data_IF_035850062167
#
_entry.id   IF_035850062167
#
_cell.length_a   1.000
_cell.length_b   1.000
_cell.length_c   1.000
_cell.angle_alpha   90.00
_cell.angle_beta   90.00
_cell.angle_gamma   90.00
#
_symmetry.space_group_name_H-M   'P 1'
#
loop_
_entity.id
_entity.type
_entity.pdbx_description
1 polymer ?
#
# COMPACT_ATOMS: atom_id res chain seq x y z
N UNK A 1 -26.38 -17.07 10.61
CA UNK A 1 -25.17 -16.37 10.75
C UNK A 1 -24.90 -15.84 9.02
N UNK A 2 -24.72 -14.17 9.55
CA UNK A 2 -24.23 -14.12 8.01
C UNK A 2 -22.42 -14.06 8.11
N UNK A 3 -22.18 -14.59 7.15
CA UNK A 3 -20.77 -14.30 6.71
C UNK A 3 -20.23 -13.47 6.72
N UNK A 4 -19.68 -12.87 7.01
CA UNK A 4 -18.92 -11.61 6.63
C UNK A 4 -17.71 -12.06 6.26
N UNK A 5 -17.17 -12.17 5.09
CA UNK A 5 -16.30 -12.39 4.40
C UNK A 5 -14.93 -11.40 4.83
N UNK A 6 -14.65 -12.43 6.12
CA UNK A 6 -13.66 -11.65 6.54
C UNK A 6 -12.03 -11.01 5.40
N UNK A 7 -12.16 -9.61 5.73
CA UNK A 7 -11.25 -8.87 4.74
C UNK A 7 -9.36 -9.69 5.14
N UNK A 8 -9.07 -9.83 3.92
CA UNK A 8 -7.93 -10.64 3.96
C UNK A 8 -7.01 -9.68 3.29
N UNK A 9 -5.74 -9.51 3.17
CA UNK A 9 -4.31 -9.07 2.42
C UNK A 9 -3.54 -9.47 2.42
N UNK A 10 -2.82 -9.40 1.72
CA UNK A 10 -1.34 -10.07 1.51
C UNK A 10 -0.10 -9.39 0.53
N UNK A 11 0.84 -8.69 1.61
CA UNK A 11 1.79 -8.30 1.15
C UNK A 11 2.65 -8.78 0.11
N UNK A 12 2.30 -8.89 -1.23
CA UNK A 12 3.25 -9.93 -1.90
C UNK A 12 4.53 -9.42 -2.35
N UNK A 13 4.77 -8.17 -2.71
CA UNK A 13 6.11 -7.50 -2.59
C UNK A 13 6.14 -6.20 -1.71
N UNK A 14 7.45 -6.07 -1.05
CA UNK A 14 7.79 -4.09 -0.52
C UNK A 14 8.84 -3.80 -1.45
N UNK A 15 8.51 -2.65 -2.00
CA UNK A 15 9.64 -1.91 -2.29
C UNK A 15 10.10 -0.46 -1.53
N UNK A 16 9.79 -0.74 -0.04
CA UNK A 16 10.48 0.27 0.91
C UNK A 16 9.64 1.19 1.63
N UNK A 17 10.05 1.86 2.48
CA UNK A 17 9.22 2.79 3.65
C UNK A 17 9.87 4.23 2.86
N UNK A 18 8.52 4.49 2.80
CA UNK A 18 8.54 6.40 2.45
C UNK A 18 9.11 7.94 3.52
N UNK A 19 8.23 7.03 4.55
CA UNK A 19 8.03 7.99 5.99
C UNK A 19 8.29 6.89 6.96
N UNK A 20 8.81 7.02 8.13
CA UNK A 20 8.83 6.66 9.38
C UNK A 20 8.26 7.39 10.13
N UNK A 21 7.30 7.00 10.94
CA UNK A 21 6.15 7.26 11.55
C UNK A 21 6.08 7.10 12.98
N UNK A 22 5.40 7.75 13.76
CA UNK A 22 5.15 7.56 15.06
C UNK A 22 4.95 6.07 15.55
N UNK A 23 5.60 5.76 16.60
CA UNK A 23 4.94 3.86 17.20
C UNK A 23 5.42 2.89 16.46
N UNK A 24 6.45 3.27 15.34
CA UNK A 24 6.56 2.05 14.77
C UNK A 24 5.25 1.38 13.49
N UNK A 25 4.66 3.14 13.22
CA UNK A 25 4.20 2.54 11.91
C UNK A 25 5.05 3.72 10.65
N UNK A 26 5.26 2.82 9.76
CA UNK A 26 5.61 3.48 8.39
C UNK A 26 4.63 3.53 7.55
N UNK A 27 4.90 4.86 6.38
CA UNK A 27 4.01 4.75 5.58
C UNK A 27 4.64 3.66 4.21
N UNK A 28 5.07 2.97 3.62
CA UNK A 28 5.40 2.09 2.49
C UNK A 28 4.56 2.26 1.59
N UNK A 29 5.59 2.10 0.37
CA UNK A 29 5.28 1.25 -0.95
C UNK A 29 5.22 0.01 -0.88
N UNK A 30 4.15 -0.72 -1.30
CA UNK A 30 4.10 -2.42 -1.44
C UNK A 30 3.32 -2.70 -2.60
N UNK A 31 3.51 -4.06 -2.64
CA UNK A 31 2.42 -4.32 -3.65
C UNK A 31 1.27 -5.31 -2.83
N UNK A 32 0.23 -4.99 -2.70
CA UNK A 32 -0.93 -5.64 -2.50
C UNK A 32 -1.62 -6.46 -2.75
N UNK A 33 -2.19 -7.74 -2.65
CA UNK A 33 -3.39 -8.28 -2.73
C UNK A 33 -4.49 -8.39 -1.83
N UNK A 34 -5.40 -7.95 -2.58
CA UNK A 34 -6.37 -7.56 -1.41
C UNK A 34 -8.02 -8.65 -2.00
N UNK A 35 -8.07 -8.95 -0.71
CA UNK A 35 -9.22 -10.25 -1.08
C UNK A 35 -8.90 -11.42 -2.30
N UNK A 36 -7.78 -12.14 -2.17
CA UNK A 36 -7.07 -12.28 -3.03
C UNK A 36 -7.52 -12.07 -4.12
N UNK A 37 -7.37 -10.80 -4.91
CA UNK A 37 -7.34 -10.34 -6.06
C UNK A 37 -5.75 -10.18 -6.53
N UNK A 38 -5.57 -9.91 -7.94
CA UNK A 38 -4.09 -9.56 -8.34
C UNK A 38 -4.33 -8.13 -7.54
N UNK A 39 -2.35 -8.51 -7.71
CA UNK A 39 -1.73 -7.86 -6.56
C UNK A 39 -1.55 -5.88 -7.15
N UNK A 40 -2.10 -4.91 -6.52
CA UNK A 40 -1.57 -3.79 -7.03
C UNK A 40 -1.16 -2.83 -6.36
N UNK A 41 -0.52 -1.72 -6.36
CA UNK A 41 0.39 -0.93 -6.04
C UNK A 41 -0.47 -0.31 -4.43
N UNK A 42 0.09 -0.22 -3.80
CA UNK A 42 -0.57 0.60 -2.78
C UNK A 42 0.58 1.21 -1.96
N UNK A 43 -0.15 2.54 -1.36
CA UNK A 43 0.66 3.14 -0.50
C UNK A 43 0.01 3.62 0.13
N UNK A 44 0.07 3.18 1.82
CA UNK A 44 -0.34 3.14 3.19
C UNK A 44 1.10 3.04 4.38
N UNK A 45 0.36 3.45 5.34
CA UNK A 45 1.07 3.16 6.63
C UNK A 45 0.39 2.15 7.39
N UNK A 46 1.37 1.15 7.77
CA UNK A 46 1.55 -0.39 8.03
C UNK A 46 2.08 -0.54 9.68
N UNK A 47 1.60 -0.80 10.26
CA UNK A 47 2.32 -1.49 11.89
C UNK A 47 3.72 -2.19 11.25
N UNK A 48 4.59 -2.26 12.36
CA UNK A 48 5.80 -2.62 12.05
C UNK A 48 5.55 -4.52 11.72
N UNK A 49 4.97 -4.99 12.49
CA UNK A 49 4.38 -6.38 11.97
C UNK A 49 3.50 -6.41 10.76
N UNK A 50 2.77 -5.35 10.19
CA UNK A 50 1.98 -5.29 9.13
C UNK A 50 0.61 -6.07 9.27
N UNK A 51 0.69 -6.03 10.30
CA UNK A 51 -0.78 -6.73 10.89
C UNK A 51 -2.11 -6.07 10.99
N UNK A 52 -1.67 -4.51 10.91
CA UNK A 52 -2.06 -3.36 10.89
C UNK A 52 -2.04 -2.44 10.05
N UNK A 53 -3.29 -1.96 9.36
CA UNK A 53 -2.65 -1.00 8.21
C UNK A 53 -3.37 0.32 8.66
N UNK A 54 -3.04 1.58 8.38
CA UNK A 54 -4.11 2.57 8.11
C UNK A 54 -4.62 3.18 7.11
N UNK A 55 -4.94 4.54 6.74
CA UNK A 55 -5.44 5.29 5.51
C UNK A 55 -4.29 4.98 4.37
N UNK A 56 -4.55 4.93 3.23
CA UNK A 56 -3.54 5.29 2.06
C UNK A 56 -4.54 4.63 0.95
N UNK A 57 -3.55 4.74 -0.40
CA UNK A 57 -4.45 4.22 -1.86
C UNK A 57 -3.89 3.32 -2.25
N UNK A 58 -4.80 3.16 -3.04
CA UNK A 58 -4.33 1.41 -4.04
C UNK A 58 -4.51 1.64 -5.08
N UNK A 59 -3.17 1.51 -5.92
CA UNK A 59 -3.02 2.34 -7.42
C UNK A 59 -3.24 0.59 -8.60
N UNK A 60 -3.52 1.35 -9.51
CA UNK A 60 -2.89 0.42 -10.76
C UNK A 60 -1.57 0.76 -11.42
N UNK A 61 -1.02 0.21 -12.34
CA UNK A 61 -0.06 0.24 -12.92
C UNK A 61 -0.07 1.26 -13.85
N UNK A 62 -0.82 1.90 -14.22
CA UNK A 62 -1.03 3.22 -15.03
C UNK A 62 -0.97 4.32 -14.05
N UNK A 63 -1.52 4.30 -12.93
CA UNK A 63 -1.91 5.68 -12.19
C UNK A 63 -0.38 5.66 -11.26
N UNK A 64 -0.01 4.43 -10.75
CA UNK A 64 1.47 4.46 -10.52
C UNK A 64 2.42 5.03 -11.38
N UNK A 65 2.63 5.00 -12.77
CA UNK A 65 3.23 5.37 -14.17
C UNK A 65 2.84 6.96 -14.26
N UNK A 66 1.44 7.72 -13.80
CA UNK A 66 1.07 8.74 -14.07
C UNK A 66 1.54 9.87 -12.87
N UNK A 67 1.75 8.58 -11.37
CA UNK A 67 1.82 10.03 -10.16
C UNK A 67 3.75 9.83 -11.05
N UNK A 68 3.98 8.94 -11.20
CA UNK A 68 5.99 9.17 -11.26
C UNK A 68 6.24 10.34 -12.36
N UNK A 69 5.12 10.07 -13.54
CA UNK A 69 5.46 11.13 -14.57
C UNK A 69 5.53 12.92 -13.52
N UNK A 70 4.07 13.10 -12.73
CA UNK A 70 3.82 14.29 -12.45
C UNK A 70 5.07 14.95 -11.57
N UNK A 71 5.51 13.65 -10.39
CA UNK A 71 6.51 13.56 -10.07
C UNK A 71 7.86 14.39 -10.48
N UNK A 72 8.49 13.73 -11.20
CA UNK A 72 9.29 14.20 -12.21
C UNK A 72 9.25 15.33 -12.92
N UNK A 73 7.98 15.83 -13.72
CA UNK A 73 7.60 17.16 -14.25
C UNK A 73 7.11 18.07 -12.66
N UNK A 74 7.43 17.45 -11.89
CA UNK A 74 7.55 18.64 -10.45
C UNK A 74 9.16 19.06 -10.06
N UNK A 75 9.96 17.98 -10.84
CA UNK A 75 11.75 18.57 -10.31
C UNK A 75 11.65 17.31 -9.07
N UNK A 76 11.36 16.52 -8.67
CA UNK A 76 11.41 15.72 -7.54
C UNK A 76 11.71 14.40 -7.69
#
# INVERSE_FOLDING_TARGET
MNNQDEFKFEITKSYGIISEGKGGWNTELNEVSWNGREPKFDIRAWSQDHQKMGKGITLTKEELIALKKLLDEAGL
#
